data_IF_295829103263
#
_entry.id   IF_295829103263
#
_cell.length_a   1.000
_cell.length_b   1.000
_cell.length_c   1.000
_cell.angle_alpha   90.00
_cell.angle_beta   90.00
_cell.angle_gamma   90.00
#
_symmetry.space_group_name_H-M   'P 1'
#
loop_
_entity.id
_entity.type
_entity.pdbx_description
1 polymer ?
#
# COMPACT_ATOMS: atom_id res chain seq x y z
N UNK A 1 30.83 78.51 11.77
CA UNK A 1 30.69 78.17 10.84
C UNK A 1 29.10 76.96 10.89
N UNK A 2 28.12 77.56 10.79
CA UNK A 2 26.75 77.06 11.17
C UNK A 2 26.15 76.26 10.20
N UNK A 3 25.67 74.80 10.48
CA UNK A 3 25.28 73.72 9.71
C UNK A 3 24.12 73.18 10.79
N UNK A 4 22.83 73.51 11.00
CA UNK A 4 21.65 72.32 11.64
C UNK A 4 21.44 71.45 10.89
N UNK A 5 20.99 70.17 10.96
CA UNK A 5 20.29 69.24 10.45
C UNK A 5 18.88 68.96 10.70
N UNK A 6 17.88 69.06 10.27
CA UNK A 6 16.53 69.17 10.29
C UNK A 6 15.57 68.32 10.86
N UNK A 7 14.77 67.99 11.29
CA UNK A 7 13.54 67.19 11.86
C UNK A 7 13.97 65.79 11.62
N UNK A 8 13.25 64.95 12.76
CA UNK A 8 12.93 63.55 12.67
C UNK A 8 11.17 63.70 11.79
N UNK A 9 10.91 62.88 10.95
CA UNK A 9 9.89 62.42 10.08
C UNK A 9 9.83 61.06 11.15
N UNK A 10 8.17 60.71 11.74
CA UNK A 10 8.30 59.01 11.95
C UNK A 10 8.05 58.21 10.61
N UNK A 11 8.10 57.40 10.81
CA UNK A 11 8.00 56.10 9.53
C UNK A 11 6.66 56.34 9.05
N UNK A 12 6.35 55.83 7.73
CA UNK A 12 4.84 55.79 7.01
C UNK A 12 4.91 54.48 7.48
N UNK A 13 3.16 54.73 8.43
CA UNK A 13 2.42 52.88 8.39
C UNK A 13 2.24 52.79 7.39
N UNK A 14 2.47 51.39 7.03
CA UNK A 14 2.17 50.31 5.93
C UNK A 14 1.06 50.55 5.77
N UNK A 15 0.00 50.07 4.79
CA UNK A 15 -1.23 50.26 4.85
C UNK A 15 -1.94 48.94 5.44
N UNK A 16 -3.17 49.15 6.60
CA UNK A 16 -3.40 47.96 7.41
C UNK A 16 -3.86 47.04 6.42
N UNK A 17 -2.74 45.60 6.65
CA UNK A 17 -3.60 44.40 5.20
C UNK A 17 -4.64 44.12 6.16
N UNK A 18 -5.81 44.78 5.88
CA UNK A 18 -7.15 44.46 6.78
C UNK A 18 -7.28 42.65 6.61
N UNK A 19 -6.70 41.89 7.44
CA UNK A 19 -6.77 40.56 7.39
C UNK A 19 -8.32 40.12 7.32
N UNK A 20 -9.32 40.25 5.98
CA UNK A 20 -10.60 39.15 6.33
C UNK A 20 -10.20 38.22 7.26
N UNK A 21 -10.83 38.02 8.57
CA UNK A 21 -10.92 36.55 9.12
C UNK A 21 -11.91 36.09 8.19
N UNK A 22 -11.46 34.61 8.07
CA UNK A 22 -13.02 33.79 7.68
C UNK A 22 -13.97 34.00 7.76
N UNK A 23 -15.32 34.35 7.77
CA UNK A 23 -16.54 34.72 8.26
C UNK A 23 -16.78 32.89 8.87
N UNK A 24 -16.71 33.17 10.43
CA UNK A 24 -17.51 31.62 10.94
C UNK A 24 -18.39 31.04 10.52
N UNK A 25 -18.73 29.94 10.23
CA UNK A 25 -19.50 28.80 10.04
C UNK A 25 -20.67 29.08 10.54
N UNK A 26 -22.30 29.49 9.97
CA UNK A 26 -23.29 29.21 10.52
C UNK A 26 -23.90 27.98 11.19
N UNK A 27 -24.82 27.70 12.08
CA UNK A 27 -24.89 26.72 12.69
C UNK A 27 -25.86 25.64 11.57
N UNK A 28 -25.98 25.62 10.48
CA UNK A 28 -26.90 25.15 9.04
C UNK A 28 -25.87 24.68 8.89
N UNK A 29 -24.54 25.37 8.07
CA UNK A 29 -23.49 24.96 7.65
C UNK A 29 -22.14 24.09 8.26
N UNK A 30 -22.74 24.50 9.86
CA UNK A 30 -21.72 23.10 10.55
C UNK A 30 -22.27 22.00 10.72
N UNK A 31 -23.70 21.98 10.88
CA UNK A 31 -24.46 21.05 11.27
C UNK A 31 -24.44 19.90 10.13
N UNK A 32 -24.50 20.58 8.62
CA UNK A 32 -24.35 19.55 7.30
C UNK A 32 -23.07 18.72 6.98
N UNK A 33 -21.76 20.01 7.32
CA UNK A 33 -20.50 19.31 7.39
C UNK A 33 -20.60 18.21 8.94
N UNK A 34 -21.09 18.14 9.88
CA UNK A 34 -20.60 16.99 10.88
C UNK A 34 -21.49 16.14 10.67
N UNK A 35 -23.05 16.33 9.76
CA UNK A 35 -23.35 14.93 9.65
C UNK A 35 -22.63 14.39 8.17
N UNK A 36 -22.17 15.25 7.08
CA UNK A 36 -21.00 14.51 6.21
C UNK A 36 -19.99 13.27 6.98
N UNK A 37 -19.71 14.28 7.77
CA UNK A 37 -18.01 13.40 8.58
C UNK A 37 -18.74 12.71 9.65
N UNK A 38 -19.80 12.37 9.75
CA UNK A 38 -20.60 10.95 10.70
C UNK A 38 -20.73 9.52 9.66
N UNK A 39 -21.44 10.40 8.69
CA UNK A 39 -21.73 9.52 7.36
C UNK A 39 -20.06 8.78 7.08
N UNK A 40 -19.22 9.95 6.77
CA UNK A 40 -17.81 9.29 6.15
C UNK A 40 -17.59 8.20 6.95
N UNK A 41 -17.44 8.45 8.58
CA UNK A 41 -17.09 7.83 9.81
C UNK A 41 -17.55 6.38 9.29
N UNK A 42 -19.33 6.55 9.12
CA UNK A 42 -19.75 5.05 9.56
C UNK A 42 -19.54 4.25 7.98
N UNK A 43 -19.13 4.78 6.73
CA UNK A 43 -19.24 4.11 5.54
C UNK A 43 -17.20 3.67 5.79
N UNK A 44 -16.33 4.14 6.29
CA UNK A 44 -15.10 3.72 6.57
C UNK A 44 -15.28 2.22 7.89
N UNK A 45 -16.20 2.51 8.67
CA UNK A 45 -16.50 1.49 9.51
C UNK A 45 -16.92 0.09 9.08
N UNK A 46 -18.10 0.65 8.08
CA UNK A 46 -18.28 -0.54 7.17
C UNK A 46 -17.42 -1.12 6.23
N UNK A 47 -16.79 -0.21 5.67
CA UNK A 47 -15.63 -0.75 5.44
C UNK A 47 -14.52 -1.70 5.68
N UNK A 48 -14.66 -1.24 6.74
CA UNK A 48 -13.98 -2.36 7.87
C UNK A 48 -13.87 -3.70 7.99
N UNK A 49 -15.67 -4.05 7.97
CA UNK A 49 -16.61 -5.02 7.85
C UNK A 49 -16.29 -5.84 6.68
N UNK A 50 -16.63 -5.31 5.77
CA UNK A 50 -16.31 -5.91 4.53
C UNK A 50 -14.65 -6.19 4.29
N UNK A 51 -13.62 -6.07 4.66
CA UNK A 51 -12.36 -6.21 4.72
C UNK A 51 -12.11 -7.55 5.43
N UNK A 52 -12.94 -7.52 7.03
CA UNK A 52 -12.38 -8.36 7.83
C UNK A 52 -13.40 -9.46 7.38
N UNK A 53 -14.18 -9.60 6.90
CA UNK A 53 -15.20 -10.63 6.21
C UNK A 53 -14.66 -11.36 5.41
N UNK A 54 -13.84 -11.06 4.01
CA UNK A 54 -13.21 -10.94 2.82
C UNK A 54 -14.34 -10.32 1.61
N UNK A 55 -15.27 -9.85 2.07
CA UNK A 55 -16.30 -9.92 1.14
C UNK A 55 -15.44 -8.92 -0.37
N UNK A 56 -14.70 -8.01 -0.01
CA UNK A 56 -14.40 -7.17 -1.28
C UNK A 56 -13.62 -8.27 -1.77
N UNK A 57 -12.57 -9.19 -1.14
CA UNK A 57 -11.71 -10.14 -2.17
C UNK A 57 -13.27 -10.72 -2.57
N UNK A 58 -14.24 -11.82 -2.32
CA UNK A 58 -14.86 -12.75 -2.77
C UNK A 58 -15.47 -12.28 -3.96
N UNK A 59 -15.63 -10.81 -3.93
CA UNK A 59 -16.49 -9.96 -4.95
C UNK A 59 -15.52 -9.73 -6.41
N UNK A 60 -14.31 -9.18 -6.09
CA UNK A 60 -12.87 -9.27 -6.52
C UNK A 60 -13.02 -10.70 -7.64
N UNK A 61 -12.98 -11.53 -7.31
CA UNK A 61 -12.30 -12.90 -7.39
C UNK A 61 -13.73 -13.56 -8.31
N UNK A 62 -14.60 -13.08 -7.64
CA UNK A 62 -15.81 -13.95 -8.69
C UNK A 62 -17.28 -13.18 -9.43
N UNK A 63 -16.33 -11.79 -9.42
CA UNK A 63 -17.56 -10.77 -9.98
C UNK A 63 -18.70 -10.64 -9.77
N UNK A 64 -19.99 -9.89 -10.05
CA UNK A 64 -21.37 -9.78 -9.56
C UNK A 64 -21.76 -11.35 -8.95
N UNK A 65 -22.10 -10.76 -7.58
CA UNK A 65 -22.65 -11.67 -6.72
C UNK A 65 -24.01 -11.42 -6.23
N UNK A 66 -25.05 -11.77 -5.99
CA UNK A 66 -26.24 -11.86 -5.26
C UNK A 66 -26.00 -12.02 -3.55
N UNK A 67 -26.62 -11.11 -2.91
CA UNK A 67 -26.27 -11.19 -1.12
C UNK A 67 -26.25 -12.91 -0.94
N UNK A 68 -27.14 -13.54 -1.09
CA UNK A 68 -27.09 -15.31 -0.99
C UNK A 68 -25.83 -15.79 -1.27
N UNK A 69 -24.98 -15.35 -2.49
CA UNK A 69 -24.23 -16.20 -3.13
C UNK A 69 -22.77 -15.57 -1.86
N UNK A 70 -22.93 -14.67 -2.16
CA UNK A 70 -21.91 -13.65 -1.14
C UNK A 70 -21.75 -14.76 -0.01
N UNK A 71 -22.71 -14.80 1.02
CA UNK A 71 -22.88 -15.37 2.04
C UNK A 71 -22.70 -16.64 2.17
N UNK A 72 -23.32 -17.70 1.33
CA UNK A 72 -22.53 -18.56 1.02
C UNK A 72 -20.96 -18.94 0.70
N UNK A 73 -20.45 -17.79 0.08
CA UNK A 73 -18.51 -18.07 -0.32
C UNK A 73 -18.12 -17.74 0.95
N UNK A 74 -18.68 -16.67 1.18
CA UNK A 74 -17.80 -16.57 2.92
C UNK A 74 -18.23 -16.71 4.05
N UNK A 75 -18.79 -17.93 4.57
CA UNK A 75 -19.87 -18.48 5.28
C UNK A 75 -20.45 -17.43 6.17
N UNK A 76 -21.09 -16.63 5.86
CA UNK A 76 -22.05 -15.47 6.83
C UNK A 76 -23.25 -15.50 6.34
N UNK A 77 -24.05 -15.06 7.34
CA UNK A 77 -25.25 -14.98 7.42
C UNK A 77 -26.05 -13.81 6.05
N UNK A 78 -26.90 -14.35 5.42
CA UNK A 78 -27.20 -13.80 4.16
C UNK A 78 -27.95 -12.46 4.69
N UNK A 79 -28.39 -11.91 5.68
CA UNK A 79 -29.03 -10.74 5.94
C UNK A 79 -28.33 -9.86 6.03
N UNK A 80 -27.19 -10.62 6.63
CA UNK A 80 -26.22 -9.26 6.59
C UNK A 80 -25.59 -8.98 5.72
N UNK A 81 -24.69 -10.04 5.26
CA UNK A 81 -24.37 -9.95 3.67
C UNK A 81 -25.20 -8.66 2.65
N UNK A 82 -26.99 -9.08 2.81
CA UNK A 82 -27.73 -8.09 2.47
C UNK A 82 -27.70 -6.98 3.25
N UNK A 83 -27.78 -6.53 4.16
CA UNK A 83 -27.76 -5.01 4.53
C UNK A 83 -26.90 -4.27 4.63
N UNK A 84 -25.48 -4.93 4.45
CA UNK A 84 -24.02 -4.33 3.87
C UNK A 84 -23.51 -4.20 2.21
N UNK A 85 -24.10 -4.99 1.99
CA UNK A 85 -24.38 -4.96 0.03
C UNK A 85 -24.94 -3.78 -0.32
N UNK A 86 -26.27 -3.53 0.30
CA UNK A 86 -27.38 -2.71 0.04
C UNK A 86 -26.55 -1.33 0.75
N UNK A 87 -25.95 -0.73 1.86
CA UNK A 87 -25.44 -0.09 2.31
C UNK A 87 -23.95 0.45 1.61
N UNK A 88 -23.50 -0.63 1.22
CA UNK A 88 -22.18 -0.34 0.33
C UNK A 88 -22.72 0.09 -1.01
N UNK A 89 -23.89 -0.19 -1.34
CA UNK A 89 -24.12 0.38 -3.07
C UNK A 89 -24.69 1.90 -2.70
N UNK A 90 -25.48 2.09 -1.57
CA UNK A 90 -25.70 3.51 -1.01
C UNK A 90 -24.34 4.54 -0.89
N UNK A 91 -23.18 4.02 -0.73
CA UNK A 91 -22.19 5.22 -0.56
C UNK A 91 -21.46 5.09 -1.73
N UNK A 92 -22.32 4.48 -3.01
CA UNK A 92 -21.31 4.20 -4.57
C UNK A 92 -20.09 3.38 -4.18
N UNK A 93 -19.46 3.01 -3.29
CA UNK A 93 -18.75 1.67 -3.38
C UNK A 93 -18.59 0.81 -4.14
N UNK A 94 -19.88 -0.09 -4.19
CA UNK A 94 -20.42 -1.38 -4.95
C UNK A 94 -21.53 -0.64 -5.90
N UNK A 95 -21.32 -1.56 -7.05
CA UNK A 95 -22.54 -1.34 -8.03
C UNK A 95 -23.83 -2.33 -8.06
N UNK A 96 -25.00 -1.91 -8.01
CA UNK A 96 -25.79 -2.82 -7.71
C UNK A 96 -26.74 -2.69 -9.11
N UNK A 97 -27.08 -3.86 -9.57
CA UNK A 97 -27.85 -4.42 -10.75
C UNK A 97 -29.32 -4.60 -10.12
N UNK A 98 -30.12 -3.57 -10.37
CA UNK A 98 -31.57 -3.42 -10.01
C UNK A 98 -32.50 -4.63 -11.02
N UNK A 99 -32.12 -4.29 -12.48
CA UNK A 99 -32.34 -4.95 -13.20
C UNK A 99 -33.14 -6.55 -13.35
N UNK A 100 -31.96 -7.18 -12.39
CA UNK A 100 -31.95 -8.54 -11.67
C UNK A 100 -32.82 -8.56 -10.02
N UNK A 101 -33.46 -10.24 -10.62
CA UNK A 101 -34.10 -10.80 -9.21
C UNK A 101 -33.57 -11.91 -8.94
N UNK A 102 -32.74 -12.19 -8.00
CA UNK A 102 -32.34 -11.06 -6.88
C UNK A 102 -31.54 -10.29 -7.71
N UNK A 103 -31.03 -8.88 -6.72
CA UNK A 103 -30.01 -7.84 -6.90
C UNK A 103 -29.29 -8.71 -7.02
N UNK A 104 -27.74 -8.39 -7.91
CA UNK A 104 -26.32 -8.11 -7.93
C UNK A 104 -25.64 -7.13 -8.06
N UNK A 105 -24.52 -7.43 -6.85
CA UNK A 105 -23.51 -6.60 -6.69
C UNK A 105 -22.26 -7.02 -7.23
N UNK A 106 -21.41 -5.66 -7.58
CA UNK A 106 -20.56 -5.79 -8.13
C UNK A 106 -19.65 -4.76 -7.85
N UNK A 107 -17.61 -5.18 -7.51
CA UNK A 107 -16.85 -3.85 -6.76
C UNK A 107 -16.13 -3.61 -8.29
N UNK A 108 -16.43 -2.42 -8.66
CA UNK A 108 -15.67 -1.74 -9.82
C UNK A 108 -13.68 -2.10 -10.16
N UNK A 109 -13.15 -2.23 -11.08
CA UNK A 109 -11.54 -2.97 -10.84
C UNK A 109 -10.91 -1.53 -10.22
N UNK A 110 -10.91 -0.70 -10.34
CA UNK A 110 -10.51 0.85 -9.23
C UNK A 110 -10.73 0.50 -8.02
N UNK A 111 -12.26 0.27 -7.65
CA UNK A 111 -12.41 0.01 -6.01
C UNK A 111 -11.48 -1.32 -5.39
N UNK A 112 -11.39 -2.05 -6.74
CA UNK A 112 -10.73 -3.32 -5.81
C UNK A 112 -9.39 -3.16 -6.26
N UNK A 113 -8.99 -2.62 -6.87
CA UNK A 113 -7.25 -2.17 -6.64
C UNK A 113 -6.84 -1.21 -5.30
N UNK A 114 -7.49 -0.37 -4.70
CA UNK A 114 -7.69 -0.09 -3.52
C UNK A 114 -7.99 -0.49 -2.46
N UNK A 115 -8.98 -1.33 -2.42
CA UNK A 115 -9.72 -2.01 -1.33
C UNK A 115 -8.92 -3.55 -1.14
N UNK A 116 -8.32 -4.42 -1.93
CA UNK A 116 -7.82 -5.51 -2.22
C UNK A 116 -6.62 -6.02 -2.69
N UNK A 117 -5.73 -5.13 -3.89
CA UNK A 117 -4.94 -5.65 -4.05
C UNK A 117 -3.50 -5.18 -3.38
N UNK A 118 -2.94 -5.82 -2.48
CA UNK A 118 -2.11 -5.25 -1.21
C UNK A 118 -0.73 -5.21 -2.03
N UNK A 119 -0.32 -5.20 -3.84
CA UNK A 119 0.62 -4.68 -4.30
C UNK A 119 0.49 -3.53 -4.88
N UNK A 120 -0.56 -2.75 -4.93
CA UNK A 120 -0.83 -1.54 -5.83
C UNK A 120 -0.29 -0.77 -4.26
N UNK A 121 0.10 1.01 -5.14
CA UNK A 121 0.51 1.52 -4.54
C UNK A 121 -0.83 2.73 -4.11
N UNK A 122 -1.73 2.35 -4.88
CA UNK A 122 -3.31 2.93 -4.27
C UNK A 122 -3.72 2.32 -3.36
N UNK A 123 -3.69 0.76 -2.84
CA UNK A 123 -3.76 0.00 -2.15
C UNK A 123 -4.25 0.83 -0.60
N UNK A 124 -5.29 0.79 0.31
CA UNK A 124 -5.87 1.79 1.03
C UNK A 124 -6.69 0.77 2.06
N UNK A 125 -7.10 -1.11 1.43
CA UNK A 125 -8.22 -1.31 2.32
C UNK A 125 -7.85 -2.03 3.52
N UNK A 126 -6.81 -1.49 4.34
CA UNK A 126 -6.09 -2.29 5.55
C UNK A 126 -6.62 -0.75 6.75
N UNK A 127 -6.86 0.28 5.93
CA UNK A 127 -6.59 1.62 6.96
C UNK A 127 -7.93 1.54 7.79
N UNK A 128 -8.73 1.16 7.34
CA UNK A 128 -10.23 1.09 8.47
C UNK A 128 -9.78 0.72 9.83
N UNK A 129 -8.83 -0.67 9.42
CA UNK A 129 -8.28 -2.03 10.94
C UNK A 129 -7.12 -0.18 12.07
N UNK A 130 -7.01 0.93 11.71
CA UNK A 130 -6.87 1.57 12.42
C UNK A 130 -7.60 2.32 13.27
N UNK A 131 -8.37 2.74 12.38
CA UNK A 131 -10.07 3.17 13.04
C UNK A 131 -10.42 2.34 14.31
N UNK A 132 -10.67 1.31 13.08
CA UNK A 132 -11.51 0.15 14.73
C UNK A 132 -10.25 -0.17 15.68
N UNK A 133 -8.68 -0.11 15.57
CA UNK A 133 -8.02 -0.28 17.03
C UNK A 133 -8.58 0.74 17.95
N UNK A 134 -8.23 2.18 17.52
CA UNK A 134 -8.29 3.65 18.02
C UNK A 134 -9.40 3.38 18.73
N UNK A 135 -10.91 3.09 18.17
CA UNK A 135 -12.32 3.37 18.62
C UNK A 135 -12.44 2.51 19.48
N UNK A 136 -11.89 1.10 19.92
CA UNK A 136 -11.79 0.26 20.53
C UNK A 136 -11.04 0.76 21.80
N UNK A 137 -10.55 2.04 21.92
CA UNK A 137 -9.18 2.53 23.37
C UNK A 137 -10.04 3.77 23.45
N UNK A 138 -10.86 4.61 22.63
CA UNK A 138 -11.75 5.09 23.24
C UNK A 138 -12.06 5.73 24.61
N UNK A 139 -12.18 4.92 25.58
CA UNK A 139 -11.97 4.97 27.12
C UNK A 139 -10.42 5.28 27.80
N UNK A 140 -9.93 4.43 27.22
CA UNK A 140 -8.52 4.66 27.47
C UNK A 140 -8.41 6.08 27.14
N UNK A 141 -8.09 6.70 25.94
CA UNK A 141 -7.82 7.77 25.11
C UNK A 141 -8.68 8.86 26.25
N UNK A 142 -9.21 8.68 26.61
CA UNK A 142 -10.66 9.79 27.43
C UNK A 142 -9.71 10.11 28.62
N UNK A 143 -9.41 8.90 29.49
CA UNK A 143 -8.17 9.26 30.49
C UNK A 143 -7.25 9.80 30.00
N UNK A 144 -5.93 9.12 29.37
CA UNK A 144 -5.08 9.80 28.99
C UNK A 144 -5.14 11.01 28.50
N UNK A 145 -5.96 11.80 27.82
CA UNK A 145 -6.69 13.52 27.69
C UNK A 145 -6.41 13.76 29.01
N UNK A 146 -7.05 13.66 29.95
CA UNK A 146 -7.32 14.30 31.19
C UNK A 146 -6.08 13.91 32.33
N UNK A 147 -5.36 12.74 32.15
CA UNK A 147 -3.69 11.81 33.08
C UNK A 147 -2.46 12.52 32.69
N UNK A 148 -2.62 12.63 31.35
CA UNK A 148 -1.50 12.03 31.00
C UNK A 148 -1.26 10.72 29.97
N UNK A 149 0.05 10.45 30.02
CA UNK A 149 0.30 8.96 29.34
C UNK A 149 -0.15 8.64 27.91
N UNK A 150 -0.83 7.49 27.37
CA UNK A 150 -1.07 7.57 26.33
C UNK A 150 -1.88 5.73 26.00
N UNK A 151 -2.08 5.20 25.12
CA UNK A 151 -2.15 4.14 24.69
C UNK A 151 -1.51 3.23 24.19
N UNK A 152 -0.73 2.13 24.44
CA UNK A 152 0.20 1.46 24.18
C UNK A 152 0.25 0.83 22.69
N UNK A 153 1.10 0.56 21.89
CA UNK A 153 0.79 -0.50 20.58
C UNK A 153 0.46 -2.15 20.80
N UNK A 154 0.78 -2.08 21.99
CA UNK A 154 0.10 -3.51 22.83
C UNK A 154 -1.74 -3.56 22.86
N UNK A 155 -2.08 -2.59 23.42
CA UNK A 155 -3.24 -2.04 23.59
C UNK A 155 -4.09 -1.48 22.66
N UNK A 156 -3.70 -1.45 21.43
CA UNK A 156 -4.03 -1.27 19.85
C UNK A 156 -4.60 -2.70 19.26
N UNK A 157 -3.34 -3.55 19.55
CA UNK A 157 -3.93 -5.15 19.15
C UNK A 157 -3.02 -4.72 17.63
N UNK A 158 -3.76 -5.69 16.95
CA UNK A 158 -3.45 -6.51 15.74
C UNK A 158 -3.38 -5.93 15.11
N UNK A 159 -5.16 -5.40 15.14
CA UNK A 159 -5.72 -4.56 13.96
C UNK A 159 -4.65 -3.41 13.34
N UNK A 160 -3.91 -2.28 14.41
CA UNK A 160 -3.29 -1.57 14.59
C UNK A 160 -1.83 -1.82 13.26
N UNK A 161 -1.51 -3.02 13.84
CA UNK A 161 0.14 -3.45 13.62
C UNK A 161 -0.20 -4.32 12.17
N UNK A 162 -1.36 -4.78 12.00
CA UNK A 162 -2.02 -5.39 11.16
C UNK A 162 -1.87 -4.27 9.74
N UNK A 163 -2.84 -3.40 9.67
CA UNK A 163 -2.68 -2.10 9.12
C UNK A 163 -1.33 -1.41 8.70
N UNK A 164 -0.50 -1.34 9.88
CA UNK A 164 0.65 -0.64 9.58
C UNK A 164 1.43 -1.51 8.63
N UNK A 165 1.55 -2.79 8.46
CA UNK A 165 2.23 -3.32 7.92
C UNK A 165 1.79 -3.61 6.15
N UNK A 166 0.59 -3.81 6.52
CA UNK A 166 -0.20 -3.76 4.94
C UNK A 166 -0.20 -2.55 4.19
N UNK A 167 -0.23 -1.15 4.68
CA UNK A 167 -0.33 -0.24 3.87
C UNK A 167 1.56 0.19 3.37
N UNK A 168 2.23 -0.22 4.43
CA UNK A 168 3.67 -0.02 4.15
C UNK A 168 4.06 -1.23 3.03
N UNK A 169 3.25 -2.26 2.94
CA UNK A 169 3.84 -3.45 1.82
C UNK A 169 3.93 -3.10 0.78
N UNK A 170 2.87 -2.27 -0.32
CA UNK A 170 3.03 -2.05 -1.48
C UNK A 170 4.83 -0.93 -1.96
N UNK A 171 4.65 -0.05 -1.11
CA UNK A 171 6.02 0.87 -1.35
C UNK A 171 7.69 -0.30 -0.79
N UNK A 172 7.36 -1.37 0.01
CA UNK A 172 8.84 -1.88 0.14
C UNK A 172 8.78 -2.78 -1.07
N UNK A 173 7.68 -3.46 -1.74
CA UNK A 173 7.63 -4.20 -2.68
C UNK A 173 7.93 -3.68 -3.94
N UNK A 174 8.07 -2.56 -4.13
CA UNK A 174 8.20 -1.70 -5.10
C UNK A 174 9.43 -0.20 -5.12
N UNK A 175 9.52 0.27 -4.47
CA UNK A 175 9.90 1.34 -4.75
C UNK A 175 11.44 1.05 -3.59
N UNK A 176 11.92 0.53 -2.37
CA UNK A 176 12.93 0.38 -1.69
C UNK A 176 14.01 -0.30 -2.52
N UNK A 177 13.90 -1.49 -3.36
CA UNK A 177 14.90 -1.75 -4.38
C UNK A 177 15.60 -0.48 -5.31
N UNK A 178 14.37 -0.17 -6.43
CA UNK A 178 15.17 1.21 -7.14
C UNK A 178 15.74 2.48 -6.00
N UNK A 179 15.08 2.73 -4.99
CA UNK A 179 15.66 3.85 -3.96
C UNK A 179 17.27 3.45 -3.59
N UNK A 180 17.08 2.05 -3.02
CA UNK A 180 18.76 1.62 -2.61
C UNK A 180 19.84 1.29 -3.71
N UNK A 181 18.79 1.10 -5.18
CA UNK A 181 20.23 0.78 -6.68
C UNK A 181 20.35 2.26 -6.85
N UNK A 182 19.79 3.37 -6.23
CA UNK A 182 20.17 5.14 -6.60
C UNK A 182 21.74 5.25 -5.71
N UNK A 183 21.51 4.28 -4.56
CA UNK A 183 22.90 4.92 -3.48
C UNK A 183 24.35 4.39 -3.79
N UNK A 184 24.95 4.75 -4.62
CA UNK A 184 26.42 4.30 -5.42
C UNK A 184 27.66 3.84 -3.84
N UNK A 185 27.46 4.99 -2.81
CA UNK A 185 28.03 4.45 -1.14
C UNK A 185 27.75 3.22 -0.94
N UNK A 186 26.33 3.16 -0.84
CA UNK A 186 25.52 1.75 -0.31
C UNK A 186 26.12 0.48 -0.83
N UNK A 187 26.38 0.55 -2.18
CA UNK A 187 26.66 -0.51 -3.27
C UNK A 187 28.08 -0.96 -2.54
N UNK A 188 29.15 0.26 -2.72
CA UNK A 188 30.15 -0.20 -2.53
C UNK A 188 30.91 -0.43 -0.84
N UNK A 189 29.94 0.27 0.29
CA UNK A 189 29.44 -0.77 1.52
C UNK A 189 29.32 -2.42 1.64
N UNK A 190 28.31 -2.46 0.95
CA UNK A 190 27.78 -4.13 0.95
C UNK A 190 28.52 -4.75 -0.09
N UNK A 191 29.16 -4.43 -1.27
CA UNK A 191 30.15 -5.13 -1.76
C UNK A 191 31.49 -5.83 -0.92
N UNK A 192 31.49 -5.45 0.55
CA UNK A 192 32.80 -6.11 1.51
C UNK A 192 32.12 -7.12 2.14
N UNK A 193 33.52 -8.03 2.33
CA UNK A 193 32.72 -9.64 2.37
C UNK A 193 32.58 -9.74 3.98
N UNK A 194 32.83 -8.80 4.66
CA UNK A 194 32.71 -8.56 5.72
C UNK A 194 31.12 -7.88 6.23
N UNK A 195 30.79 -6.89 5.59
CA UNK A 195 29.38 -6.08 5.16
C UNK A 195 28.71 -7.11 6.24
N UNK A 196 27.46 -6.53 7.02
CA UNK A 196 26.55 -6.74 7.82
C UNK A 196 25.18 -5.31 7.47
N UNK A 197 24.03 -6.09 7.69
CA UNK A 197 23.03 -5.40 7.52
C UNK A 197 22.04 -5.90 8.47
N UNK A 198 21.35 -4.30 9.53
CA UNK A 198 20.69 -5.06 10.22
C UNK A 198 19.70 -3.81 10.21
N UNK A 199 18.13 -4.24 9.76
CA UNK A 199 17.03 -3.90 9.64
C UNK A 199 16.17 -3.35 11.13
N UNK A 200 15.84 -2.15 11.77
CA UNK A 200 15.93 -2.36 13.13
C UNK A 200 14.47 -1.27 12.69
N UNK A 201 13.64 -1.98 13.87
CA UNK A 201 12.44 -1.12 13.75
C UNK A 201 11.60 -2.27 12.07
N UNK A 202 11.36 -3.28 11.92
CA UNK A 202 11.19 -4.07 10.86
C UNK A 202 9.94 -4.83 10.64
N UNK A 203 9.12 -4.68 11.92
CA UNK A 203 7.97 -5.01 11.81
C UNK A 203 7.50 -6.45 11.38
N UNK A 204 6.05 -6.33 10.66
CA UNK A 204 5.90 -7.61 9.97
C UNK A 204 7.23 -8.09 8.50
N UNK A 205 8.48 -7.23 8.54
CA UNK A 205 9.43 -7.73 8.02
C UNK A 205 9.65 -7.69 6.48
N UNK A 206 8.06 -6.60 5.86
CA UNK A 206 8.26 -6.25 4.36
C UNK A 206 9.72 -5.70 3.80
N UNK A 207 10.28 -4.21 4.89
CA UNK A 207 11.75 -3.98 4.44
C UNK A 207 12.43 -5.26 4.08
N UNK A 208 12.94 -5.99 5.39
CA UNK A 208 13.72 -7.07 5.50
C UNK A 208 13.62 -7.76 3.88
N UNK A 209 12.53 -8.47 3.75
CA UNK A 209 12.46 -8.84 2.87
C UNK A 209 12.51 -8.14 1.22
N UNK A 210 12.27 -6.97 1.36
CA UNK A 210 12.63 -6.14 0.29
C UNK A 210 14.14 -6.19 -0.02
N UNK A 211 14.94 -5.61 1.37
CA UNK A 211 16.09 -6.09 1.75
C UNK A 211 17.13 -7.07 0.62
N UNK A 212 16.43 -8.01 1.80
CA UNK A 212 17.20 -9.38 0.81
C UNK A 212 16.94 -9.48 -0.79
N UNK A 213 15.55 -9.16 -1.35
CA UNK A 213 15.48 -9.32 -2.66
C UNK A 213 16.87 -8.46 -3.21
N UNK A 214 16.40 -6.87 -2.92
CA UNK A 214 16.93 -6.05 -3.63
C UNK A 214 18.49 -6.04 -3.68
N UNK A 215 19.41 -6.19 -2.21
CA UNK A 215 20.40 -7.02 -2.16
C UNK A 215 20.89 -8.80 -3.05
N UNK A 216 20.07 -9.63 -3.13
CA UNK A 216 20.53 -10.30 -3.35
C UNK A 216 19.66 -11.04 -5.14
N UNK A 217 20.91 -10.42 -6.04
CA UNK A 217 20.84 -10.26 -7.40
C UNK A 217 21.28 -11.82 -8.01
N UNK A 218 20.45 -13.35 -7.38
CA UNK A 218 20.91 -14.62 -8.65
C UNK A 218 19.54 -14.93 -8.69
N UNK A 219 19.22 -15.56 -9.82
CA UNK A 219 17.84 -16.69 -10.19
C UNK A 219 18.90 -17.62 -10.63
N UNK A 220 18.80 -18.51 -10.06
CA UNK A 220 19.26 -19.77 -10.32
C UNK A 220 18.35 -21.13 -11.21
N UNK A 221 19.20 -21.59 -12.27
CA UNK A 221 18.34 -22.39 -13.00
C UNK A 221 19.38 -23.48 -12.82
N UNK A 222 18.29 -24.69 -12.89
CA UNK A 222 18.69 -25.62 -12.10
C UNK A 222 19.12 -27.07 -13.38
N UNK A 223 19.80 -27.65 -12.77
CA UNK A 223 20.28 -28.91 -13.82
C UNK A 223 19.52 -29.23 -15.16
N UNK A 224 19.51 -29.77 -16.08
CA UNK A 224 18.19 -30.39 -16.81
C UNK A 224 17.66 -31.43 -16.09
N UNK A 225 18.43 -32.65 -15.87
CA UNK A 225 18.02 -33.53 -15.23
C UNK A 225 16.88 -33.14 -13.96
N UNK A 226 17.32 -32.53 -13.39
CA UNK A 226 16.85 -32.14 -12.22
C UNK A 226 15.19 -31.75 -12.57
N UNK A 227 15.64 -30.37 -13.42
CA UNK A 227 14.51 -29.85 -14.31
C UNK A 227 13.39 -30.33 -14.76
N UNK A 228 13.96 -31.67 -15.29
CA UNK A 228 13.00 -32.66 -15.83
C UNK A 228 12.15 -33.74 -14.85
N UNK A 229 13.05 -33.93 -13.14
CA UNK A 229 12.08 -34.55 -12.52
C UNK A 229 11.38 -33.96 -11.56
N UNK A 230 11.24 -32.41 -11.74
CA UNK A 230 10.24 -31.65 -11.35
C UNK A 230 8.86 -31.18 -12.09
N UNK A 231 7.75 -31.58 -12.56
CA UNK A 231 6.41 -31.03 -13.00
C UNK A 231 5.72 -29.92 -12.19
N UNK A 232 5.34 -29.03 -12.71
CA UNK A 232 5.55 -28.27 -13.80
C UNK A 232 6.77 -27.40 -14.32
N UNK A 233 7.60 -28.06 -15.22
CA UNK A 233 8.98 -27.20 -15.63
C UNK A 233 9.30 -27.63 -17.32
N UNK A 234 10.14 -26.33 -17.47
CA UNK A 234 10.91 -26.15 -18.84
C UNK A 234 11.97 -27.03 -19.60
N UNK A 235 12.54 -27.78 -18.38
CA UNK A 235 13.00 -28.57 -18.79
C UNK A 235 15.10 -28.08 -19.58
N UNK A 236 14.98 -26.60 -18.87
CA UNK A 236 16.46 -25.71 -19.66
C UNK A 236 17.52 -26.17 -18.31
N UNK A 237 18.47 -26.62 -19.36
CA UNK A 237 19.38 -26.91 -18.77
C UNK A 237 20.27 -25.85 -18.27
N UNK A 238 21.70 -26.45 -18.29
CA UNK A 238 23.15 -25.44 -17.39
C UNK A 238 23.58 -24.85 -18.48
N UNK A 239 23.94 -25.30 -19.86
CA UNK A 239 24.28 -24.98 -20.96
C UNK A 239 23.41 -23.93 -22.10
N UNK A 240 22.86 -23.41 -21.50
CA UNK A 240 22.08 -22.40 -22.03
C UNK A 240 22.61 -21.86 -23.16
N UNK A 241 21.78 -21.43 -24.33
CA UNK A 241 22.51 -20.96 -25.64
C UNK A 241 21.87 -19.24 -25.26
N UNK A 242 22.91 -18.45 -25.87
CA UNK A 242 22.40 -17.04 -25.93
C UNK A 242 20.52 -16.38 -25.59
N UNK A 243 20.34 -17.48 -27.65
CA UNK A 243 19.39 -17.17 -27.52
C UNK A 243 17.93 -17.55 -27.20
N UNK A 244 18.14 -18.66 -26.24
CA UNK A 244 17.16 -18.85 -24.82
C UNK A 244 17.17 -17.73 -24.12
N UNK A 245 18.06 -18.16 -23.54
CA UNK A 245 18.39 -16.75 -22.27
C UNK A 245 17.68 -15.46 -22.87
N UNK A 246 17.96 -15.00 -24.20
CA UNK A 246 17.15 -14.11 -24.73
C UNK A 246 15.24 -14.18 -25.12
N UNK A 247 14.68 -14.76 -25.12
CA UNK A 247 13.18 -15.52 -25.20
C UNK A 247 12.84 -14.90 -23.99
N UNK A 248 13.96 -15.51 -22.85
CA UNK A 248 13.26 -15.73 -21.60
C UNK A 248 12.68 -13.93 -21.18
N UNK A 249 13.99 -13.51 -21.09
CA UNK A 249 13.86 -12.06 -21.08
C UNK A 249 12.95 -11.26 -21.56
N UNK A 250 12.68 -11.64 -22.96
CA UNK A 250 11.66 -11.07 -23.86
C UNK A 250 10.28 -11.62 -22.79
N UNK A 251 10.07 -12.54 -22.77
CA UNK A 251 8.84 -13.18 -21.94
C UNK A 251 8.34 -12.55 -20.67
N UNK A 252 10.00 -12.07 -19.86
CA UNK A 252 10.01 -11.07 -18.69
C UNK A 252 9.75 -10.14 -18.76
N UNK A 253 9.47 -9.68 -19.86
CA UNK A 253 8.81 -8.02 -20.31
C UNK A 253 10.90 -7.59 -19.79
N UNK A 254 11.96 -7.64 -19.90
CA UNK A 254 13.18 -7.32 -20.36
C UNK A 254 13.13 -6.96 -21.75
N UNK A 255 13.95 -5.09 -21.93
CA UNK A 255 13.88 -4.45 -22.92
C UNK A 255 14.92 -5.27 -24.31
N UNK A 256 16.24 -5.57 -23.17
CA UNK A 256 17.59 -6.26 -23.82
C UNK A 256 17.94 -7.13 -23.24
N UNK A 257 19.17 -8.24 -23.94
CA UNK A 257 20.08 -9.10 -23.19
C UNK A 257 21.62 -8.34 -24.17
N UNK A 258 22.66 -8.14 -23.51
CA UNK A 258 23.91 -8.39 -23.86
C UNK A 258 24.58 -9.18 -23.83
N UNK A 259 25.49 -9.52 -24.24
CA UNK A 259 26.45 -10.40 -23.82
C UNK A 259 27.90 -9.47 -23.33
N UNK A 260 27.94 -9.65 -22.10
CA UNK A 260 29.20 -8.71 -21.42
C UNK A 260 30.54 -9.00 -22.30
N UNK A 261 31.48 -8.66 -22.36
CA UNK A 261 32.69 -9.27 -22.90
C UNK A 261 33.92 -9.09 -21.78
N UNK A 262 33.43 -9.89 -20.45
CA UNK A 262 34.21 -10.42 -19.81
C UNK A 262 34.86 -11.71 -19.55
N UNK A 263 36.29 -11.49 -20.10
CA UNK A 263 37.01 -12.93 -20.01
C UNK A 263 37.36 -13.33 -18.94
N UNK A 264 38.15 -14.17 -19.30
CA UNK A 264 39.12 -14.97 -17.85
C UNK A 264 38.24 -15.75 -17.07
N UNK A 265 37.14 -16.04 -16.82
CA UNK A 265 36.31 -16.87 -15.92
C UNK A 265 35.74 -17.92 -16.82
N UNK A 266 36.38 -18.99 -17.62
CA UNK A 266 36.20 -20.28 -17.66
C UNK A 266 35.13 -20.53 -18.75
N UNK A 267 33.99 -21.46 -18.08
CA UNK A 267 33.47 -21.84 -18.87
C UNK A 267 31.90 -20.48 -18.74
N UNK A 268 31.73 -19.88 -18.27
CA UNK A 268 30.82 -18.66 -17.72
C UNK A 268 30.75 -17.42 -18.69
N UNK A 269 29.69 -17.77 -18.83
CA UNK A 269 29.11 -16.40 -19.43
C UNK A 269 28.26 -15.32 -19.07
N UNK A 270 28.96 -13.95 -18.87
CA UNK A 270 28.08 -12.92 -18.76
C UNK A 270 26.73 -11.76 -19.23
N UNK A 271 25.68 -11.75 -19.57
CA UNK A 271 25.02 -11.31 -19.85
C UNK A 271 24.83 -9.78 -18.80
N UNK A 272 24.46 -8.66 -19.54
CA UNK A 272 23.30 -7.86 -18.62
C UNK A 272 21.91 -7.74 -19.50
N UNK A 273 21.49 -7.85 -18.34
CA UNK A 273 19.84 -7.75 -18.69
C UNK A 273 19.00 -6.26 -18.08
N UNK A 274 18.66 -5.52 -19.36
CA UNK A 274 18.26 -3.81 -19.35
C UNK A 274 17.02 -4.76 -19.60
N UNK A 275 16.06 -3.75 -18.05
CA UNK A 275 14.72 -3.43 -18.11
C UNK A 275 13.79 -3.01 -18.69
#
# INVERSE_FOLDING_TARGET
MSITPEGTEPPEQSPHRTTNAPTAPSADEFAERFLDSTLATAETMSVYLGERLGWYQCLADHGPLTAADLAARTTTDARYAREWLEMQAAFGILAADLSRTPTTFAISPGVAEVLTDTSSRSYLGALPRMFAASFGRLPELLDAYRTGGGVSWEQLGADARECQAALNKPWFDTELGPALGGVTHLHQRLSRPDAKIADIGFGAGHSTIALARALYGFSLFVCLPDSMSSPPSVATGTVMRPATLRSYAEQAGLQSVEVLPIAGFGFFRFYELIP
#
